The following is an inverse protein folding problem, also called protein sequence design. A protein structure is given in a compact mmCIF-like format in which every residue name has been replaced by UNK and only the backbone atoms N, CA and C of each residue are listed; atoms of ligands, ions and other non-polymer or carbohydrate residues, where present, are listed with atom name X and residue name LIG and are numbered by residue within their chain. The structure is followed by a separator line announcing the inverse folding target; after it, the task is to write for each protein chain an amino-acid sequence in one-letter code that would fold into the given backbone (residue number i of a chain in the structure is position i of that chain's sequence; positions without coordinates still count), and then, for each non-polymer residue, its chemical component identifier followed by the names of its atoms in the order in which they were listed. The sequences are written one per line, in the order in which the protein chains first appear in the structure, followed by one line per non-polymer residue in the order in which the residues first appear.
data_IF_566240697210
#
_entry.id   IF_566240697210
#
_cell.length_a   1.000
_cell.length_b   1.000
_cell.length_c   1.000
_cell.angle_alpha   90.00
_cell.angle_beta   90.00
_cell.angle_gamma   90.00
#
_symmetry.space_group_name_H-M   'P 1'
#
loop_
_entity.id
_entity.type
_entity.pdbx_description
1 polymer ?
#
# COMPACT_ATOMS: atom_id res chain seq x y z
N UNK A 1 12.60 -40.98 -17.28
CA UNK A 1 13.08 -40.27 -16.42
C UNK A 1 14.11 -38.83 -16.48
N UNK A 2 13.68 -38.00 -16.85
CA UNK A 2 14.66 -36.80 -16.51
C UNK A 2 14.50 -36.28 -15.56
N UNK A 3 15.44 -36.46 -14.25
CA UNK A 3 15.70 -35.47 -13.11
C UNK A 3 15.02 -34.20 -12.92
N UNK A 4 14.46 -33.10 -12.57
CA UNK A 4 14.42 -32.13 -12.52
C UNK A 4 15.47 -31.05 -11.97
N UNK A 5 15.52 -29.86 -13.14
CA UNK A 5 16.74 -29.10 -13.27
C UNK A 5 16.93 -28.62 -11.61
N UNK A 6 17.94 -29.08 -10.97
CA UNK A 6 18.76 -28.85 -9.23
C UNK A 6 19.11 -27.30 -9.87
N UNK A 7 18.56 -26.50 -10.31
CA UNK A 7 19.17 -24.84 -10.41
C UNK A 7 18.04 -24.03 -10.30
N UNK A 8 18.15 -23.03 -9.42
CA UNK A 8 16.68 -22.38 -9.56
C UNK A 8 17.04 -20.96 -10.97
N UNK A 9 16.41 -20.97 -11.53
CA UNK A 9 16.52 -20.04 -13.01
C UNK A 9 16.59 -18.55 -12.20
N UNK A 10 18.06 -17.52 -12.29
CA UNK A 10 18.76 -16.85 -11.66
C UNK A 10 18.18 -15.61 -12.97
N UNK A 11 17.46 -15.09 -11.97
CA UNK A 11 16.56 -13.55 -12.49
C UNK A 11 17.82 -12.74 -11.86
N UNK A 12 17.88 -11.21 -12.57
CA UNK A 12 18.79 -10.33 -12.21
C UNK A 12 17.24 -9.58 -12.19
N UNK A 13 17.64 -8.91 -10.41
CA UNK A 13 16.11 -8.14 -10.20
C UNK A 13 16.57 -6.79 -9.82
N UNK A 14 15.61 -5.68 -9.37
CA UNK A 14 16.35 -4.46 -8.76
C UNK A 14 16.26 -3.94 -8.02
N UNK A 15 16.71 -3.53 -7.01
CA UNK A 15 16.58 -3.41 -5.78
C UNK A 15 16.06 -1.70 -5.10
N UNK A 16 15.38 -1.19 -4.43
CA UNK A 16 15.11 0.00 -3.99
C UNK A 16 14.99 0.39 -2.87
N UNK A 17 15.28 0.91 -1.90
CA UNK A 17 15.16 1.51 -0.65
C UNK A 17 14.38 2.28 -0.18
N UNK A 18 13.20 2.04 0.39
CA UNK A 18 12.36 2.97 0.75
C UNK A 18 12.44 3.23 2.27
N UNK A 19 13.08 3.22 3.23
CA UNK A 19 13.58 3.24 4.80
C UNK A 19 12.99 2.82 5.61
N UNK A 20 13.29 2.40 6.95
CA UNK A 20 12.97 1.54 7.73
C UNK A 20 13.20 0.25 7.51
N UNK A 21 14.40 -0.77 6.73
CA UNK A 21 14.30 -2.06 6.47
C UNK A 21 12.86 -2.40 5.70
N UNK A 22 12.58 -1.19 4.73
CA UNK A 22 11.71 -1.68 3.94
C UNK A 22 12.51 -1.27 2.45
N UNK A 23 12.41 -2.76 1.68
CA UNK A 23 12.84 -2.74 0.64
C UNK A 23 11.60 -3.45 -0.66
N UNK A 24 11.57 -2.34 -1.74
CA UNK A 24 11.16 -3.26 -3.36
C UNK A 24 12.09 -3.83 -4.12
N UNK A 25 11.49 -4.84 -4.23
CA UNK A 25 11.99 -6.02 -5.32
C UNK A 25 11.62 -6.09 -6.68
N UNK A 26 12.11 -5.63 -7.76
CA UNK A 26 11.60 -5.49 -8.96
C UNK A 26 12.29 -7.10 -9.56
N UNK A 27 11.87 -7.72 -10.02
CA UNK A 27 12.34 -9.04 -11.15
C UNK A 27 11.19 -9.14 -12.32
N UNK A 28 12.31 -9.81 -13.05
CA UNK A 28 11.78 -9.90 -14.89
C UNK A 28 10.45 -11.40 -14.37
N UNK A 29 9.31 -11.04 -14.91
CA UNK A 29 8.26 -12.55 -14.91
C UNK A 29 8.59 -12.99 -15.92
N UNK A 30 8.40 -14.52 -15.89
CA UNK A 30 8.11 -15.12 -17.27
C UNK A 30 6.76 -15.34 -17.43
N UNK A 31 6.24 -15.97 -18.73
CA UNK A 31 5.25 -16.45 -19.10
C UNK A 31 4.16 -17.58 -17.62
N UNK A 32 5.07 -17.96 -17.06
CA UNK A 32 4.88 -18.90 -15.63
C UNK A 32 4.35 -17.77 -14.82
N UNK A 33 4.06 -16.87 -14.70
CA UNK A 33 3.70 -15.80 -14.07
C UNK A 33 3.51 -16.28 -12.21
N UNK A 34 4.67 -16.57 -11.75
CA UNK A 34 4.81 -16.96 -10.42
C UNK A 34 4.18 -16.03 -9.32
N UNK A 35 3.09 -16.38 -8.70
CA UNK A 35 2.30 -15.68 -7.94
C UNK A 35 3.12 -15.93 -6.63
N UNK A 36 3.64 -14.59 -5.75
CA UNK A 36 5.15 -14.86 -4.59
C UNK A 36 3.44 -15.38 -3.40
N UNK A 37 4.74 -16.19 -2.65
CA UNK A 37 3.90 -16.69 -1.48
C UNK A 37 4.45 -16.47 0.14
N UNK A 38 5.62 -15.94 -0.51
CA UNK A 38 6.65 -15.54 0.84
C UNK A 38 7.94 -15.43 0.22
N UNK A 39 8.45 -14.87 1.25
CA UNK A 39 10.35 -15.30 1.22
C UNK A 39 10.82 -16.66 1.15
N UNK A 40 11.28 -17.40 1.04
CA UNK A 40 12.37 -18.39 1.47
C UNK A 40 13.66 -18.13 2.39
N UNK A 41 14.23 -16.97 1.49
CA UNK A 41 15.50 -16.88 2.51
C UNK A 41 15.67 -15.61 1.67
N UNK A 42 16.56 -14.57 1.90
CA UNK A 42 17.66 -14.44 3.78
C UNK A 42 16.68 -14.69 4.89
N UNK A 43 17.13 -15.31 5.72
CA UNK A 43 16.14 -15.89 7.17
C UNK A 43 16.32 -14.17 8.20
N UNK A 44 14.74 -14.23 8.34
CA UNK A 44 14.44 -12.62 8.77
C UNK A 44 13.75 -11.82 7.81
N UNK A 45 13.99 -11.90 6.95
CA UNK A 45 13.11 -10.96 5.33
C UNK A 45 11.50 -11.30 5.08
N UNK A 46 10.57 -10.66 5.41
CA UNK A 46 9.32 -10.81 4.92
C UNK A 46 8.88 -10.51 4.01
N UNK A 47 7.47 -11.19 3.55
CA UNK A 47 7.41 -10.05 2.29
C UNK A 47 5.77 -9.70 2.90
N UNK A 48 5.84 -8.36 2.56
CA UNK A 48 4.71 -7.69 3.06
C UNK A 48 3.22 -7.54 2.47
N UNK A 49 4.03 -7.31 0.85
CA UNK A 49 2.59 -7.46 0.02
C UNK A 49 3.62 -7.68 -1.96
N UNK A 50 2.74 -7.96 -2.68
CA UNK A 50 3.27 -8.06 -4.25
C UNK A 50 2.64 -7.41 -5.20
N UNK A 51 3.03 -7.33 -6.17
CA UNK A 51 2.41 -6.61 -7.79
C UNK A 51 2.82 -7.29 -9.05
N UNK A 52 2.20 -6.95 -9.95
CA UNK A 52 2.40 -7.56 -11.31
C UNK A 52 1.81 -6.07 -11.81
N UNK A 53 3.45 -5.72 -12.58
CA UNK A 53 3.65 -4.73 -13.49
C UNK A 53 3.72 -5.05 -15.09
N UNK A 54 3.42 -4.21 -16.07
CA UNK A 54 4.43 -4.21 -17.47
C UNK A 54 3.27 -5.48 -17.89
N UNK A 55 1.99 -5.53 -17.95
CA UNK A 55 1.12 -6.19 -18.55
C UNK A 55 0.62 -5.45 -19.70
N UNK A 56 0.09 -5.69 -20.88
CA UNK A 56 -1.00 -4.86 -21.42
C UNK A 56 -0.76 -5.29 -22.93
N UNK A 57 -1.28 -4.66 -23.68
CA UNK A 57 -1.48 -5.05 -25.21
C UNK A 57 0.27 -3.99 -25.87
N UNK A 58 0.47 -3.12 -25.20
CA UNK A 58 1.85 -2.61 -25.58
C UNK A 58 2.89 -2.66 -24.62
N UNK A 59 3.25 -3.18 -23.30
CA UNK A 59 3.46 -3.72 -22.52
C UNK A 59 5.13 -4.72 -23.01
N UNK A 60 6.53 -4.17 -22.29
CA UNK A 60 7.25 -5.17 -23.13
C UNK A 60 7.81 -5.64 -22.36
N UNK A 61 8.12 -4.80 -20.75
CA UNK A 61 8.92 -6.02 -19.57
C UNK A 61 8.05 -5.77 -18.87
N UNK A 62 7.25 -7.02 -18.42
CA UNK A 62 6.51 -7.67 -17.62
C UNK A 62 7.27 -8.05 -16.35
N UNK A 63 6.59 -7.70 -15.12
CA UNK A 63 7.75 -7.63 -14.00
C UNK A 63 7.01 -7.97 -12.56
N UNK A 64 7.54 -8.60 -11.66
CA UNK A 64 7.03 -8.95 -10.18
C UNK A 64 7.48 -7.83 -9.63
N UNK A 65 6.81 -7.14 -8.87
CA UNK A 65 7.02 -6.28 -7.65
C UNK A 65 6.95 -6.39 -5.93
N UNK A 66 7.79 -6.69 -5.28
CA UNK A 66 7.76 -7.77 -4.16
C UNK A 66 7.89 -6.44 -2.82
N UNK A 67 7.27 -6.05 -2.09
CA UNK A 67 7.46 -5.27 -0.81
C UNK A 67 8.11 -5.97 0.30
N UNK A 68 9.49 -5.99 0.55
CA UNK A 68 9.57 -6.76 1.71
C UNK A 68 10.27 -6.16 2.90
N UNK A 69 10.14 -6.90 4.16
CA UNK A 69 10.45 -6.37 5.42
C UNK A 69 11.74 -6.62 6.09
N UNK A 70 12.13 -5.97 6.90
CA UNK A 70 13.59 -6.32 7.52
C UNK A 70 14.62 -6.67 6.89
N UNK A 71 14.29 -6.30 5.40
CA UNK A 71 15.62 -6.68 3.87
C UNK A 71 16.82 -5.56 4.17
N UNK A 72 16.58 -4.20 4.84
CA UNK A 72 17.45 -3.27 5.02
C UNK A 72 19.18 -3.98 5.08
N UNK A 73 19.33 -4.79 6.36
CA UNK A 73 20.61 -5.45 6.88
C UNK A 73 21.23 -6.44 5.78
N UNK A 74 20.11 -7.30 5.32
CA UNK A 74 20.48 -8.49 4.58
C UNK A 74 20.77 -8.24 3.15
N UNK A 75 20.21 -7.01 2.68
CA UNK A 75 20.19 -7.41 1.32
C UNK A 75 21.52 -5.58 1.13
N UNK A 76 21.71 -5.25 1.95
CA UNK A 76 22.50 -3.85 2.07
C UNK A 76 23.88 -3.68 1.15
N UNK A 77 24.20 -4.41 0.61
CA UNK A 77 25.06 -4.60 -0.60
C UNK A 77 24.50 -5.75 -1.77
N UNK A 78 23.57 -5.96 -1.66
CA UNK A 78 22.90 -6.58 -3.16
C UNK A 78 23.30 -8.37 -2.06
N UNK A 79 22.51 -9.33 -2.61
CA UNK A 79 22.98 -10.78 -2.65
C UNK A 79 21.77 -11.90 -2.65
N UNK A 80 21.61 -12.37 -2.10
CA UNK A 80 20.40 -13.22 -3.45
C UNK A 80 19.10 -13.81 -2.12
N UNK A 81 17.53 -13.09 -2.98
CA UNK A 81 16.57 -13.62 -2.40
C UNK A 81 16.10 -14.99 -3.10
N UNK A 82 15.56 -15.76 -1.96
CA UNK A 82 14.86 -16.66 -2.85
C UNK A 82 13.48 -16.58 -2.09
N UNK A 83 12.38 -16.07 -3.32
CA UNK A 83 10.87 -16.03 -3.39
C UNK A 83 10.48 -17.55 -3.53
N UNK A 84 9.78 -17.71 -2.34
CA UNK A 84 8.47 -18.98 -2.60
C UNK A 84 7.29 -18.47 -3.42
N UNK A 85 6.91 -19.37 -3.96
CA UNK A 85 6.23 -19.03 -5.03
C UNK A 85 4.81 -20.07 -4.72
N UNK A 86 3.99 -20.09 -6.00
CA UNK A 86 3.05 -20.87 -5.52
C UNK A 86 2.79 -22.59 -6.26
N UNK A 87 4.00 -22.67 -7.14
CA UNK A 87 4.61 -24.21 -7.70
C UNK A 87 6.28 -24.10 -7.27
N UNK A 88 7.31 -22.93 -7.28
CA UNK A 88 8.41 -23.32 -6.84
C UNK A 88 8.86 -22.29 -6.40
N UNK A 89 10.01 -22.47 -6.21
CA UNK A 89 11.06 -21.57 -5.59
C UNK A 89 12.33 -20.61 -6.52
N UNK A 90 11.98 -19.41 -6.52
CA UNK A 90 12.68 -18.56 -7.45
C UNK A 90 14.27 -17.87 -6.98
N UNK A 91 15.37 -18.17 -7.45
CA UNK A 91 16.25 -17.21 -7.07
C UNK A 91 16.85 -16.32 -7.53
N UNK A 92 16.05 -14.68 -7.24
CA UNK A 92 16.83 -13.72 -7.69
C UNK A 92 18.39 -13.01 -7.20
N UNK A 93 19.01 -12.85 -8.47
CA UNK A 93 20.52 -11.88 -7.96
C UNK A 93 19.65 -10.72 -7.59
N UNK A 94 20.49 -10.17 -6.46
CA UNK A 94 20.03 -8.70 -6.26
C UNK A 94 21.11 -7.79 -5.84
N UNK A 95 20.91 -6.45 -7.21
CA UNK A 95 22.04 -5.77 -6.88
C UNK A 95 22.14 -5.05 -5.42
N UNK A 96 23.13 -3.80 -5.34
CA UNK A 96 22.88 -3.04 -3.96
C UNK A 96 21.54 -2.28 -4.29
N UNK A 97 20.70 -2.10 -3.45
CA UNK A 97 19.40 -0.93 -2.85
C UNK A 97 19.44 0.22 -3.63
N UNK A 98 19.20 0.74 -4.90
CA UNK A 98 19.20 2.21 -5.31
C UNK A 98 17.49 3.20 -4.65
N UNK A 99 17.73 4.21 -4.47
CA UNK A 99 16.68 5.14 -3.69
C UNK A 99 15.31 4.52 -4.35
N UNK A 100 13.89 4.39 -3.32
CA UNK A 100 12.87 4.09 -4.49
C UNK A 100 12.51 5.32 -4.91
N UNK A 101 12.62 6.34 -4.74
CA UNK A 101 12.32 7.74 -5.71
C UNK A 101 12.80 7.36 -7.33
N UNK A 102 13.40 6.46 -7.55
CA UNK A 102 13.86 5.78 -8.60
C UNK A 102 12.53 4.60 -9.44
N UNK A 103 11.63 4.31 -8.76
CA UNK A 103 10.66 3.29 -9.47
C UNK A 103 9.89 4.05 -10.53
N UNK A 104 9.83 3.72 -11.78
CA UNK A 104 9.07 4.23 -12.34
C UNK A 104 7.56 3.93 -12.25
N UNK A 105 7.11 5.23 -12.99
CA UNK A 105 5.46 5.53 -12.59
C UNK A 105 4.25 4.48 -12.75
N UNK A 106 4.65 3.69 -13.81
CA UNK A 106 3.71 2.37 -13.70
C UNK A 106 4.05 1.00 -12.86
N UNK A 107 5.36 1.40 -12.25
CA UNK A 107 5.59 0.42 -11.37
C UNK A 107 5.38 0.55 -9.92
N UNK A 108 4.87 2.44 -9.62
CA UNK A 108 4.29 2.61 -8.26
C UNK A 108 2.93 2.89 -8.50
N UNK A 109 1.71 2.86 -9.73
CA UNK A 109 1.12 2.17 -10.05
C UNK A 109 0.22 1.28 -9.69
N UNK A 110 1.13 0.48 -10.01
CA UNK A 110 0.63 -1.50 -9.76
C UNK A 110 0.81 -2.00 -8.23
N UNK A 111 2.25 -0.81 -7.54
CA UNK A 111 2.32 -1.37 -6.18
C UNK A 111 1.33 -0.42 -5.26
N UNK A 112 0.70 0.55 -5.47
CA UNK A 112 -0.46 1.80 -5.12
C UNK A 112 -1.87 0.73 -4.32
N UNK A 113 -2.46 -0.47 -5.40
CA UNK A 113 -3.36 -0.98 -5.30
C UNK A 113 -3.13 -1.83 -4.22
N UNK A 114 -1.73 -2.62 -4.17
CA UNK A 114 -1.08 -3.76 -3.52
C UNK A 114 -0.77 -3.44 -1.93
N UNK A 115 -0.13 -2.33 -1.87
CA UNK A 115 0.54 -1.57 -0.29
C UNK A 115 -1.36 -0.87 0.29
N UNK A 116 -2.14 -0.45 -0.58
CA UNK A 116 -3.08 -0.26 0.22
C UNK A 116 -4.07 -1.48 0.59
N UNK A 117 -4.33 -2.52 -0.04
CA UNK A 117 -4.40 -3.74 0.09
C UNK A 117 -3.84 -4.50 1.72
N UNK A 118 -2.72 -4.28 1.95
CA UNK A 118 -2.11 -4.85 2.80
C UNK A 118 -1.98 -4.11 4.15
N UNK A 119 -2.51 -3.35 3.99
CA UNK A 119 -2.11 -2.40 5.48
C UNK A 119 -3.10 -3.00 6.17
N UNK A 120 -2.82 -3.19 7.46
CA UNK A 120 -3.17 -3.94 8.68
C UNK A 120 -2.55 -3.16 10.08
N UNK A 121 -3.00 -3.27 11.07
CA UNK A 121 -2.31 -3.15 12.69
C UNK A 121 -0.98 -3.87 12.26
N UNK A 122 -0.33 -4.89 11.79
CA UNK A 122 0.87 -5.15 11.99
C UNK A 122 1.77 -5.04 10.89
N UNK A 123 1.34 -4.35 10.24
CA UNK A 123 2.20 -4.36 8.38
C UNK A 123 2.14 -2.77 8.49
N UNK A 124 1.55 -1.78 8.83
CA UNK A 124 1.34 -0.35 8.66
C UNK A 124 2.67 0.67 8.87
N UNK A 125 3.47 -0.05 10.20
CA UNK A 125 4.34 1.07 10.36
C UNK A 125 5.70 0.87 9.29
N UNK A 126 5.42 -0.55 8.61
CA UNK A 126 6.79 -0.60 7.88
C UNK A 126 6.05 0.02 6.11
N UNK A 127 4.81 -0.26 5.85
CA UNK A 127 4.33 0.30 4.60
C UNK A 127 3.83 1.57 4.70
N UNK A 128 4.04 2.40 5.83
CA UNK A 128 4.05 3.75 5.86
C UNK A 128 5.05 4.88 5.35
N UNK A 129 6.19 4.33 4.79
CA UNK A 129 7.28 4.59 4.48
C UNK A 129 7.15 4.60 2.90
N UNK A 130 6.31 3.81 2.51
CA UNK A 130 5.92 4.25 0.98
C UNK A 130 4.79 5.04 0.63
N UNK A 131 4.14 4.97 1.52
CA UNK A 131 3.08 6.11 0.93
C UNK A 131 3.39 7.64 0.44
N UNK A 132 4.16 8.48 0.75
CA UNK A 132 4.74 9.57 0.13
C UNK A 132 4.90 9.68 -1.26
N UNK A 133 5.62 8.07 -1.49
CA UNK A 133 6.19 7.77 -2.91
C UNK A 133 4.70 7.34 -3.84
N UNK A 134 3.74 6.72 -3.28
CA UNK A 134 2.53 5.79 -3.65
C UNK A 134 1.05 7.10 -3.73
N UNK A 135 1.39 8.09 -3.51
CA UNK A 135 0.34 9.00 -2.58
C UNK A 135 -0.01 9.48 -4.20
N UNK A 136 0.45 9.49 -5.27
CA UNK A 136 0.52 9.98 -6.33
C UNK A 136 -0.59 8.78 -7.14
N UNK A 137 -0.25 7.81 -7.31
CA UNK A 137 -1.02 6.36 -7.76
C UNK A 137 -2.09 6.49 -7.11
N UNK A 138 -2.68 6.37 -5.82
CA UNK A 138 -3.88 5.96 -5.05
C UNK A 138 -5.02 6.76 -5.80
N UNK A 139 -4.80 8.03 -6.50
CA UNK A 139 -5.67 8.91 -7.00
C UNK A 139 -5.76 8.23 -8.32
N UNK A 140 -4.77 7.97 -9.06
CA UNK A 140 -5.47 7.70 -10.18
C UNK A 140 -5.68 6.00 -10.78
N UNK A 141 -5.54 5.21 -9.21
CA UNK A 141 -5.67 3.60 -9.30
C UNK A 141 -7.26 4.24 -9.05
N UNK A 142 -8.06 3.18 -10.19
CA UNK A 142 -9.70 3.23 -9.86
C UNK A 142 -9.71 2.19 -9.17
N UNK A 143 -10.57 2.34 -8.03
CA UNK A 143 -10.48 1.27 -6.77
C UNK A 143 -10.85 -0.17 -7.07
N UNK A 144 -10.33 -1.13 -6.98
CA UNK A 144 -10.53 -1.97 -7.56
C UNK A 144 -11.98 -2.82 -7.21
N UNK A 145 -12.60 -3.24 -8.32
CA UNK A 145 -13.70 -4.33 -8.55
C UNK A 145 -14.57 -4.23 -6.88
N UNK A 146 -15.11 -3.27 -6.99
CA UNK A 146 -16.46 -2.99 -6.66
C UNK A 146 -17.29 -2.73 -7.40
N UNK A 147 -18.45 -3.85 -7.68
CA UNK A 147 -19.00 -3.93 -8.85
C UNK A 147 -20.03 -2.64 -8.71
N UNK A 148 -19.97 -2.02 -9.54
CA UNK A 148 -20.40 -0.78 -10.19
C UNK A 148 -21.94 -0.83 -9.31
N UNK A 149 -22.40 -1.63 -8.82
CA UNK A 149 -23.64 -1.82 -7.91
C UNK A 149 -23.74 -1.27 -6.56
N UNK A 150 -22.15 -1.65 -5.86
CA UNK A 150 -22.43 -1.22 -4.88
C UNK A 150 -21.04 -0.26 -4.53
N UNK A 151 -20.36 0.76 -5.56
CA UNK A 151 -19.91 1.93 -5.49
C UNK A 151 -21.58 3.04 -4.99
N UNK A 152 -21.08 3.62 -3.22
CA UNK A 152 -21.91 4.34 -3.50
C UNK A 152 -21.72 5.51 -4.62
N UNK A 153 -23.04 5.78 -4.57
CA UNK A 153 -23.36 7.07 -5.68
C UNK A 153 -22.60 8.15 -4.89
N UNK A 154 -21.77 9.23 -5.62
CA UNK A 154 -21.27 10.35 -5.18
C UNK A 154 -21.84 10.71 -3.44
N UNK A 155 -23.16 10.75 -3.85
CA UNK A 155 -23.98 11.48 -2.47
C UNK A 155 -24.02 10.83 -1.17
N UNK A 156 -23.79 9.21 -1.73
CA UNK A 156 -23.87 8.16 -0.42
C UNK A 156 -22.35 7.51 0.13
N UNK A 157 -21.19 8.25 -0.75
CA UNK A 157 -19.83 8.31 0.30
C UNK A 157 -19.82 8.52 1.14
N UNK A 158 -19.08 7.80 2.72
CA UNK A 158 -19.32 8.31 3.39
C UNK A 158 -18.12 9.88 3.72
N UNK A 159 -18.91 10.87 4.53
CA UNK A 159 -18.57 12.57 4.44
C UNK A 159 -17.44 12.17 5.98
N UNK A 160 -16.54 12.67 5.06
CA UNK A 160 -15.98 13.07 6.26
C UNK A 160 -15.32 14.85 6.78
N UNK A 161 -15.60 14.92 8.20
CA UNK A 161 -14.79 15.90 8.66
C UNK A 161 -13.86 15.95 9.35
N UNK A 162 -12.67 16.47 9.34
CA UNK A 162 -11.97 16.99 10.31
C UNK A 162 -11.94 18.03 11.26
N UNK A 163 -11.64 18.27 12.22
CA UNK A 163 -11.61 18.72 13.10
C UNK A 163 -10.41 20.11 13.22
N UNK A 164 -10.57 21.46 12.67
CA UNK A 164 -9.93 22.24 12.72
C UNK A 164 -8.79 22.83 14.26
N UNK A 165 -9.17 22.50 14.97
CA UNK A 165 -8.83 22.96 16.33
C UNK A 165 -8.28 21.79 17.03
N UNK A 166 -8.36 20.36 16.23
CA UNK A 166 -7.58 19.18 17.04
C UNK A 166 -7.44 18.12 15.83
N UNK A 167 -5.95 17.79 16.36
CA UNK A 167 -5.71 17.01 14.91
C UNK A 167 -5.58 15.43 15.55
N UNK A 168 -6.21 15.54 16.88
CA UNK A 168 -6.56 13.71 17.58
C UNK A 168 -8.03 13.71 17.41
N UNK A 169 -8.49 14.43 16.19
CA UNK A 169 -9.87 14.12 16.01
C UNK A 169 -10.55 13.96 14.45
N UNK A 170 -11.14 13.59 14.21
CA UNK A 170 -12.52 13.60 12.74
C UNK A 170 -13.59 12.83 13.70
N UNK A 171 -14.66 13.18 12.42
CA UNK A 171 -16.12 13.04 12.32
C UNK A 171 -16.41 12.12 10.86
N UNK A 172 -16.68 11.20 10.91
CA UNK A 172 -17.07 10.13 9.63
C UNK A 172 -18.96 10.17 10.07
N UNK A 173 -19.38 10.03 8.91
CA UNK A 173 -20.91 9.92 8.53
C UNK A 173 -20.91 8.45 8.13
N UNK A 174 -21.90 7.40 9.01
CA UNK A 174 -22.38 6.36 9.13
C UNK A 174 -21.47 5.55 10.23
N UNK A 175 -21.49 4.49 10.34
CA UNK A 175 -20.91 3.07 11.39
C UNK A 175 -19.89 2.88 10.80
N UNK A 176 -19.01 2.99 9.77
CA UNK A 176 -18.05 1.94 9.30
C UNK A 176 -16.89 2.97 10.15
N UNK A 177 -15.70 2.24 10.74
CA UNK A 177 -14.36 2.46 10.93
C UNK A 177 -13.61 1.67 10.87
N UNK A 178 -12.77 2.92 9.86
CA UNK A 178 -11.67 2.61 9.52
C UNK A 178 -10.21 2.46 10.74
N UNK A 179 -9.38 1.76 9.82
CA UNK A 179 -8.21 1.50 10.53
C UNK A 179 -7.43 3.27 10.39
N UNK A 180 -6.97 3.14 9.44
CA UNK A 180 -6.66 4.70 9.00
C UNK A 180 -7.21 5.33 7.78
N UNK A 181 -6.67 6.76 8.03
CA UNK A 181 -7.30 7.48 7.77
C UNK A 181 -5.88 8.36 6.63
N UNK A 182 -5.87 8.15 5.35
CA UNK A 182 -5.27 9.02 4.26
C UNK A 182 -5.41 9.99 3.55
N UNK A 183 -5.56 11.26 4.25
CA UNK A 183 -5.85 12.77 3.46
C UNK A 183 -4.92 13.37 2.88
N UNK A 184 -5.02 13.64 1.87
CA UNK A 184 -4.13 15.22 0.86
C UNK A 184 -4.59 16.28 0.96
N UNK A 185 -3.98 17.19 1.50
CA UNK A 185 -4.01 18.76 1.33
C UNK A 185 -3.28 19.42 0.53
N UNK A 186 -3.89 19.93 -0.37
CA UNK A 186 -2.63 20.64 -1.75
C UNK A 186 -2.13 19.26 -3.19
N UNK A 187 -0.50 19.40 -2.30
CA UNK A 187 0.05 18.16 -2.77
C UNK A 187 0.97 16.91 -1.83
N UNK A 188 0.71 17.91 -0.63
CA UNK A 188 1.28 17.15 0.55
C UNK A 188 -0.01 15.91 0.78
N UNK A 189 0.84 14.77 1.66
CA UNK A 189 -0.39 13.64 2.41
C UNK A 189 0.28 13.55 3.40
N UNK A 190 -1.04 12.94 4.44
CA UNK A 190 -0.66 12.55 5.68
C UNK A 190 -1.92 11.11 6.08
N UNK A 191 -1.16 11.00 6.92
CA UNK A 191 -1.77 9.54 7.41
C UNK A 191 -2.12 9.39 9.30
N UNK A 192 -3.53 8.90 9.39
CA UNK A 192 -3.26 8.86 10.85
C UNK A 192 -4.06 7.66 11.04
N UNK A 193 -3.80 7.00 12.43
CA UNK A 193 -4.45 5.88 12.90
C UNK A 193 -5.84 6.29 13.30
N UNK A 194 -6.54 5.18 13.18
CA UNK A 194 -7.68 5.45 14.27
C UNK A 194 -7.24 4.55 15.55
N UNK A 195 -7.29 4.87 16.56
CA UNK A 195 -7.09 4.84 17.96
C UNK A 195 -8.31 4.51 18.37
N UNK A 196 -9.14 5.63 18.37
CA UNK A 196 -10.64 5.27 18.99
C UNK A 196 -11.85 5.56 18.36
N UNK A 197 -13.09 4.50 18.49
CA UNK A 197 -13.82 5.49 17.39
C UNK A 197 -15.30 5.43 18.90
N UNK A 198 -16.10 6.40 18.79
CA UNK A 198 -17.19 6.38 19.64
C UNK A 198 -18.13 6.66 18.38
N UNK A 199 -19.16 5.23 18.51
CA UNK A 199 -20.39 5.70 17.40
C UNK A 199 -21.38 6.20 17.98
N UNK A 200 -22.51 6.72 17.53
CA UNK A 200 -23.54 7.11 17.76
C UNK A 200 -24.71 6.72 16.45
N UNK A 201 -25.46 6.07 17.05
CA UNK A 201 -26.86 5.64 16.04
C UNK A 201 -27.71 6.42 16.27
N UNK A 202 -28.04 6.24 14.89
CA UNK A 202 -29.72 7.00 14.74
C UNK A 202 -30.36 7.28 13.33
N UNK A 203 -31.06 7.76 13.14
CA UNK A 203 -31.52 8.16 11.31
C UNK A 203 -30.60 8.74 10.30
N UNK A 204 -28.95 9.58 11.17
CA UNK A 204 -28.28 9.80 10.45
C UNK A 204 -27.08 9.36 11.23
N UNK A 205 -26.40 8.07 11.43
CA UNK A 205 -24.93 7.49 12.23
C UNK A 205 -24.07 8.47 11.65
N UNK A 206 -23.51 8.53 12.94
CA UNK A 206 -22.11 9.25 12.85
C UNK A 206 -20.86 8.53 14.08
N UNK A 207 -19.65 8.45 13.35
CA UNK A 207 -18.48 7.78 14.12
C UNK A 207 -17.27 9.20 14.68
N UNK A 208 -17.37 9.09 16.08
CA UNK A 208 -16.17 10.27 16.04
C UNK A 208 -15.28 9.37 16.08
N UNK A 209 -13.84 9.81 15.66
CA UNK A 209 -12.86 9.00 15.67
C UNK A 209 -11.37 9.80 16.59
N UNK A 210 -10.91 9.18 17.44
CA UNK A 210 -9.62 9.85 17.65
C UNK A 210 -8.69 8.93 16.85
N UNK A 211 -7.54 10.35 16.77
CA UNK A 211 -6.66 9.94 15.52
C UNK A 211 -5.10 9.81 16.26
N UNK A 212 -4.32 9.35 15.98
CA UNK A 212 -2.82 9.37 16.13
C UNK A 212 -2.17 9.65 14.81
N UNK A 213 -1.33 11.13 15.10
CA UNK A 213 -0.63 11.22 13.64
C UNK A 213 0.53 9.80 13.32
N UNK A 214 0.06 9.02 12.04
CA UNK A 214 1.35 8.58 11.94
C UNK A 214 2.72 8.99 11.21
N UNK A 215 2.20 9.83 10.09
CA UNK A 215 3.55 10.84 9.71
C UNK A 215 2.66 11.83 8.68
N UNK A 216 2.98 12.94 8.68
CA UNK A 216 2.47 14.07 7.79
C UNK A 216 1.11 15.30 8.73
N UNK A 217 0.89 16.01 8.43
CA UNK A 217 0.32 17.17 8.98
C UNK A 217 -0.80 17.89 8.24
N UNK A 218 -1.95 17.40 8.34
CA UNK A 218 -2.88 18.40 7.73
C UNK A 218 -3.20 19.92 7.68
N UNK A 219 -2.90 19.87 9.52
CA UNK A 219 -3.52 21.37 10.05
C UNK A 219 -3.66 22.76 9.18
N UNK A 220 -3.02 23.15 8.63
CA UNK A 220 -3.22 24.34 7.94
C UNK A 220 -3.40 24.09 6.50
N UNK A 221 -3.94 23.36 6.43
CA UNK A 221 -4.21 23.15 4.17
C UNK A 221 -5.97 22.69 4.36
N UNK A 222 -6.49 22.89 3.33
CA UNK A 222 -7.91 22.43 3.18
C UNK A 222 -8.02 21.00 2.78
N UNK A 223 -8.10 20.18 3.34
CA UNK A 223 -8.23 19.03 2.89
C UNK A 223 -9.07 18.67 1.49
N UNK A 224 -8.34 17.93 0.32
CA UNK A 224 -9.08 18.30 -1.58
C UNK A 224 -9.30 16.69 -1.39
N UNK A 225 -8.91 15.88 -0.59
CA UNK A 225 -9.32 14.46 -0.79
C UNK A 225 -8.96 13.72 0.71
N UNK A 226 -9.85 12.73 0.77
CA UNK A 226 -9.68 11.33 2.25
C UNK A 226 -10.23 9.69 1.51
N UNK A 227 -8.74 9.21 1.99
CA UNK A 227 -9.10 7.65 1.95
C UNK A 227 -9.91 7.17 3.06
N UNK A 228 -10.24 6.39 3.24
CA UNK A 228 -10.38 5.57 4.31
C UNK A 228 -10.06 3.89 4.00
N UNK A 229 -9.06 3.69 5.38
CA UNK A 229 -8.68 2.51 4.88
C UNK A 229 -8.94 1.31 6.32
N UNK A 230 -10.14 0.68 5.27
CA UNK A 230 -10.18 -0.89 6.17
C UNK A 230 -9.55 -2.40 6.27
N UNK A 231 -9.55 -2.65 6.48
CA UNK A 231 -9.21 -4.44 6.16
C UNK A 231 -9.83 -4.92 5.43
N UNK A 232 -8.50 -4.69 4.26
CA UNK A 232 -8.97 -5.25 2.66
C UNK A 232 -10.30 -4.22 2.04
N UNK A 233 -9.93 -3.23 2.64
CA UNK A 233 -11.28 -2.61 1.81
C UNK A 233 -10.29 -0.74 1.78
N UNK A 234 -10.71 0.18 0.72
CA UNK A 234 -10.09 1.70 0.51
C UNK A 234 -11.67 1.79 0.03
N UNK A 235 -11.79 3.26 0.89
CA UNK A 235 -13.40 3.95 0.69
C UNK A 235 -12.98 5.51 0.79
N UNK A 236 -13.00 6.18 -0.98
CA UNK A 236 -13.29 7.33 -0.86
C UNK A 236 -14.17 7.90 -0.14
N UNK A 237 -13.59 9.34 0.77
CA UNK A 237 -14.69 9.95 1.69
C UNK A 237 -14.52 10.69 0.91
N UNK A 238 -15.80 11.79 1.01
CA UNK A 238 -16.07 13.22 0.69
C UNK A 238 -15.81 14.17 1.75
N UNK A 239 -15.20 15.40 1.78
CA UNK A 239 -14.77 16.27 2.77
C UNK A 239 -16.16 17.08 3.14
N UNK A 240 -16.55 16.94 4.43
CA UNK A 240 -17.70 17.69 4.64
C UNK A 240 -16.52 19.02 6.00
N UNK A 241 -18.04 20.24 5.80
CA UNK A 241 -17.56 20.61 7.31
C UNK A 241 -17.78 20.22 8.77
N UNK A 242 -16.99 20.32 10.07
CA UNK A 242 -17.42 20.19 11.42
C UNK A 242 -18.83 20.42 11.31
N UNK A 243 -19.66 19.67 12.11
CA UNK A 243 -20.78 20.09 12.77
C UNK A 243 -20.35 20.67 14.05
N UNK A 244 -20.88 21.93 14.69
CA UNK A 244 -20.68 22.63 15.70
C UNK A 244 -21.23 21.58 16.95
#
# INVERSE_FOLDING_TARGET
MTAPPDHPDVSEARLFAAGNGVLVCRYPVGTDLPIPLGIAGPAGVGLLTWAFTGFGADARDPAGLLVLADAGAALAKGGTLVLATHFREVALTCPKPRPVAELTAPARAALAGAVLAAVTPATLDALATLFPLLAPAFLETPVPDMPARDMPARDAAPRLAIARDSDSQATLSGSGVPNYLLVRAGTTWSCARVVRADLRFGPAPETRLGLETVWGNPRDLAVAQALLLGTGSVTPATIGKPRG
#
